data_IF_722153978662
#
_entry.id   IF_722153978662
#
_cell.length_a   1.000
_cell.length_b   1.000
_cell.length_c   1.000
_cell.angle_alpha   90.00
_cell.angle_beta   90.00
_cell.angle_gamma   90.00
#
_symmetry.space_group_name_H-M   'P 1'
#
loop_
_entity.id
_entity.type
_entity.pdbx_description
1 polymer ?
#
# COMPACT_ATOMS: atom_id res chain seq x y z
N UNK A 1 16.79 16.31 -61.03
CA UNK A 1 18.19 15.93 -61.83
C UNK A 1 18.33 14.21 -61.68
N UNK A 2 18.24 14.04 -62.48
CA UNK A 2 18.97 12.78 -63.81
C UNK A 2 18.94 11.64 -62.83
N UNK A 3 18.69 10.15 -62.80
CA UNK A 3 19.18 9.67 -64.50
C UNK A 3 19.47 8.50 -64.13
N UNK A 4 19.19 7.38 -64.30
CA UNK A 4 18.99 6.44 -65.36
C UNK A 4 19.90 4.79 -65.19
N UNK A 5 18.88 3.66 -65.29
CA UNK A 5 18.69 3.12 -66.18
C UNK A 5 19.82 1.90 -66.49
N UNK A 6 19.48 0.93 -67.11
CA UNK A 6 19.04 -0.10 -67.83
C UNK A 6 19.15 -1.46 -67.55
N UNK A 7 18.57 -2.34 -67.64
CA UNK A 7 18.24 -3.34 -69.00
C UNK A 7 19.54 -4.29 -69.76
N UNK A 8 19.15 -5.39 -69.77
CA UNK A 8 18.24 -6.02 -70.28
C UNK A 8 18.65 -8.01 -70.65
N UNK A 9 17.99 -8.34 -70.92
CA UNK A 9 17.15 -9.53 -71.68
C UNK A 9 18.40 -10.33 -72.76
N UNK A 10 18.30 -11.54 -72.50
CA UNK A 10 17.94 -12.49 -74.04
C UNK A 10 18.12 -13.85 -73.65
N UNK A 11 17.29 -14.75 -73.62
CA UNK A 11 16.02 -15.44 -74.24
C UNK A 11 17.05 -16.11 -75.78
N UNK A 12 16.73 -17.45 -75.67
CA UNK A 12 16.57 -18.34 -76.71
C UNK A 12 17.03 -19.67 -76.37
N UNK A 13 16.35 -21.00 -77.06
CA UNK A 13 14.80 -21.49 -77.98
C UNK A 13 15.87 -22.71 -77.90
N UNK A 14 14.23 -23.50 -78.24
CA UNK A 14 13.66 -24.82 -78.64
C UNK A 14 14.51 -25.74 -79.47
N UNK A 15 14.20 -26.91 -79.03
CA UNK A 15 13.85 -27.87 -79.38
C UNK A 15 14.44 -28.79 -80.69
N UNK A 16 14.12 -30.03 -80.95
CA UNK A 16 13.09 -31.10 -80.44
C UNK A 16 13.38 -32.35 -80.52
N UNK A 17 12.64 -33.39 -80.76
CA UNK A 17 12.22 -34.72 -81.18
C UNK A 17 13.77 -36.00 -80.73
N UNK A 18 13.38 -37.04 -80.18
CA UNK A 18 12.33 -38.52 -81.02
C UNK A 18 12.31 -39.59 -80.17
N UNK A 19 11.03 -39.58 -79.94
CA UNK A 19 10.45 -41.00 -79.60
C UNK A 19 11.55 -42.32 -80.06
N UNK A 20 12.17 -43.38 -79.05
CA UNK A 20 12.02 -44.38 -78.99
C UNK A 20 11.58 -45.76 -77.60
N UNK A 21 10.35 -46.54 -77.79
CA UNK A 21 9.50 -46.90 -77.35
C UNK A 21 10.94 -48.06 -77.16
N UNK A 22 11.08 -48.26 -75.79
CA UNK A 22 11.95 -49.73 -75.06
C UNK A 22 11.25 -50.24 -74.44
N UNK A 23 10.19 -51.14 -74.17
CA UNK A 23 10.04 -52.03 -73.22
C UNK A 23 10.45 -52.67 -72.58
N UNK A 24 11.02 -52.20 -71.31
CA UNK A 24 12.10 -52.98 -70.15
C UNK A 24 11.36 -53.55 -69.14
N UNK A 25 10.95 -55.04 -69.11
CA UNK A 25 10.59 -55.81 -67.84
C UNK A 25 11.34 -55.36 -66.44
N UNK A 26 9.74 -55.15 -65.43
CA UNK A 26 10.09 -55.18 -64.22
C UNK A 26 10.91 -56.06 -63.94
N UNK A 27 12.30 -56.28 -63.44
CA UNK A 27 13.09 -57.12 -62.53
C UNK A 27 13.07 -56.40 -60.69
N UNK A 28 11.43 -56.88 -60.39
CA UNK A 28 11.56 -56.84 -58.71
C UNK A 28 12.68 -57.10 -58.10
N UNK A 29 13.42 -56.18 -57.44
CA UNK A 29 15.20 -56.05 -57.09
C UNK A 29 14.13 -56.68 -55.28
N UNK A 30 14.11 -57.78 -54.72
CA UNK A 30 14.67 -58.34 -53.68
C UNK A 30 15.47 -57.29 -53.17
N UNK A 31 16.09 -56.78 -51.88
CA UNK A 31 16.64 -56.24 -51.12
C UNK A 31 17.05 -57.17 -50.44
N UNK A 32 18.10 -57.78 -50.16
CA UNK A 32 18.48 -59.28 -49.18
C UNK A 32 19.27 -58.09 -48.33
N UNK A 33 18.39 -57.72 -47.60
CA UNK A 33 19.93 -57.19 -46.67
C UNK A 33 20.69 -58.03 -46.39
N UNK A 34 22.08 -57.71 -46.25
CA UNK A 34 22.99 -58.75 -46.01
C UNK A 34 23.10 -58.16 -44.50
N UNK A 35 22.83 -59.44 -43.58
CA UNK A 35 22.82 -59.71 -42.19
C UNK A 35 24.25 -58.82 -41.18
N UNK A 36 25.38 -58.69 -41.80
CA UNK A 36 26.01 -57.36 -41.22
C UNK A 36 25.79 -55.95 -41.54
N UNK A 37 24.74 -55.54 -42.40
CA UNK A 37 24.41 -53.78 -42.85
C UNK A 37 23.47 -53.92 -41.45
N UNK A 38 22.27 -54.82 -41.01
CA UNK A 38 21.61 -54.52 -39.90
C UNK A 38 22.33 -53.61 -38.92
N UNK A 39 22.99 -54.78 -38.44
CA UNK A 39 24.21 -54.35 -37.39
C UNK A 39 24.90 -53.02 -37.51
N UNK A 40 25.24 -52.53 -38.53
CA UNK A 40 25.87 -51.05 -38.93
C UNK A 40 25.07 -50.49 -38.76
N UNK A 41 23.35 -50.48 -39.01
CA UNK A 41 22.72 -48.93 -39.03
C UNK A 41 22.43 -49.23 -37.30
N UNK A 42 21.99 -50.17 -36.96
CA UNK A 42 21.42 -50.21 -35.06
C UNK A 42 22.73 -49.79 -34.60
N UNK A 43 23.85 -49.84 -35.03
CA UNK A 43 25.29 -49.08 -34.14
C UNK A 43 25.45 -47.65 -34.34
N UNK A 44 25.10 -47.02 -35.62
CA UNK A 44 24.92 -45.95 -35.81
C UNK A 44 23.66 -45.12 -35.02
N UNK A 45 22.28 -45.81 -34.97
CA UNK A 45 20.99 -45.15 -34.39
C UNK A 45 21.61 -45.28 -32.90
N UNK A 46 22.29 -46.03 -31.82
CA UNK A 46 23.08 -46.36 -30.92
C UNK A 46 23.96 -44.88 -30.37
N UNK A 47 24.68 -44.99 -31.34
CA UNK A 47 25.43 -43.90 -31.23
C UNK A 47 25.03 -42.34 -31.40
N UNK A 48 23.63 -42.03 -31.98
CA UNK A 48 22.98 -40.75 -32.30
C UNK A 48 22.15 -40.21 -31.21
N UNK A 49 21.27 -41.85 -30.53
CA UNK A 49 21.10 -41.69 -29.51
C UNK A 49 22.06 -41.43 -27.84
N UNK A 50 22.96 -41.66 -28.11
CA UNK A 50 23.89 -41.19 -26.85
C UNK A 50 24.37 -39.89 -26.98
N UNK A 51 24.44 -39.56 -28.14
CA UNK A 51 25.11 -37.98 -28.48
C UNK A 51 23.77 -37.47 -28.04
N UNK A 52 22.51 -37.59 -28.40
CA UNK A 52 21.32 -36.69 -28.45
C UNK A 52 21.36 -36.36 -26.52
N UNK A 53 21.40 -37.64 -25.85
CA UNK A 53 21.20 -37.43 -24.47
C UNK A 53 22.33 -37.05 -24.26
N UNK A 54 23.60 -37.53 -24.23
CA UNK A 54 24.53 -36.55 -23.89
C UNK A 54 24.76 -34.81 -23.95
N UNK A 55 23.96 -34.59 -25.15
CA UNK A 55 24.24 -33.13 -25.47
C UNK A 55 23.14 -32.15 -24.38
N UNK A 56 21.89 -33.00 -24.77
CA UNK A 56 20.68 -32.63 -23.49
C UNK A 56 21.06 -32.49 -22.35
N UNK A 57 21.90 -33.30 -21.83
CA UNK A 57 22.72 -33.56 -20.50
C UNK A 57 23.39 -32.29 -20.13
N UNK A 58 24.31 -31.52 -21.29
CA UNK A 58 25.35 -30.61 -21.09
C UNK A 58 24.20 -29.49 -21.28
N UNK A 59 23.25 -29.09 -22.15
CA UNK A 59 22.20 -28.34 -21.78
C UNK A 59 21.35 -28.18 -20.87
N UNK A 60 21.18 -29.20 -19.95
CA UNK A 60 20.58 -29.09 -18.76
C UNK A 60 21.58 -28.71 -17.54
N UNK A 61 22.79 -28.77 -17.25
CA UNK A 61 23.43 -28.49 -16.70
C UNK A 61 23.80 -26.91 -16.83
N UNK A 62 24.11 -26.23 -17.83
CA UNK A 62 24.50 -24.84 -18.59
C UNK A 62 23.23 -23.93 -18.10
N UNK A 63 21.86 -24.64 -17.96
CA UNK A 63 20.84 -23.71 -18.13
C UNK A 63 20.75 -23.28 -16.44
N UNK A 64 20.54 -22.11 -15.92
CA UNK A 64 20.69 -21.87 -14.66
C UNK A 64 19.69 -22.24 -13.64
N UNK A 65 20.01 -22.39 -12.79
CA UNK A 65 18.36 -22.62 -11.84
C UNK A 65 17.29 -21.92 -11.51
N UNK A 66 16.48 -22.36 -12.44
CA UNK A 66 14.63 -21.53 -11.71
C UNK A 66 15.24 -20.89 -10.44
N UNK A 67 15.57 -21.64 -9.64
CA UNK A 67 15.41 -20.76 -7.89
C UNK A 67 16.63 -20.25 -7.86
N UNK A 68 17.63 -20.19 -8.52
CA UNK A 68 18.54 -19.22 -8.63
C UNK A 68 18.16 -17.71 -9.04
N UNK A 69 17.72 -17.69 -10.51
CA UNK A 69 16.58 -16.78 -10.88
C UNK A 69 15.75 -15.97 -10.03
N UNK A 70 15.33 -17.08 -10.24
CA UNK A 70 14.01 -16.19 -8.95
C UNK A 70 14.91 -15.94 -7.07
N UNK A 71 15.13 -16.35 -7.67
CA UNK A 71 16.30 -15.55 -5.62
C UNK A 71 16.83 -14.39 -6.05
N UNK A 72 17.16 -14.64 -7.44
CA UNK A 72 18.03 -13.03 -7.49
C UNK A 72 17.00 -11.55 -8.02
N UNK A 73 15.82 -12.35 -8.95
CA UNK A 73 14.60 -10.96 -8.64
C UNK A 73 14.37 -11.76 -7.84
N UNK A 74 14.23 -11.60 -6.86
CA UNK A 74 13.37 -11.78 -5.91
C UNK A 74 13.98 -10.46 -4.64
N UNK A 75 15.83 -10.98 -4.35
CA UNK A 75 16.62 -10.18 -4.18
C UNK A 75 16.69 -8.38 -4.47
N UNK A 76 17.13 -8.49 -5.93
CA UNK A 76 16.64 -7.12 -6.78
C UNK A 76 15.46 -6.61 -6.49
N UNK A 77 14.06 -7.06 -6.13
CA UNK A 77 13.26 -6.66 -5.89
C UNK A 77 12.94 -5.90 -4.68
N UNK A 78 13.67 -6.80 -3.50
CA UNK A 78 13.90 -5.84 -2.00
C UNK A 78 14.72 -5.14 -1.83
N UNK A 79 16.10 -5.18 -2.75
CA UNK A 79 16.91 -3.88 -2.38
C UNK A 79 16.24 -2.83 -3.13
N UNK A 80 15.35 -2.82 -4.21
CA UNK A 80 15.14 -1.56 -5.14
C UNK A 80 13.58 -0.98 -4.24
N UNK A 81 13.03 -1.74 -4.00
CA UNK A 81 11.82 -1.51 -2.66
C UNK A 81 12.04 -1.38 -2.00
N UNK A 82 13.19 -1.19 -0.95
CA UNK A 82 13.69 -0.84 0.07
C UNK A 82 14.47 0.68 0.08
N UNK A 83 14.72 0.48 -1.21
CA UNK A 83 15.77 1.74 -1.63
C UNK A 83 14.72 2.89 -1.96
N UNK A 84 13.65 2.30 -2.85
CA UNK A 84 12.81 3.18 -3.11
C UNK A 84 11.61 4.20 -2.02
N UNK A 85 11.22 2.83 -0.87
CA UNK A 85 10.64 3.06 0.08
C UNK A 85 11.15 4.26 1.32
N UNK A 86 12.61 3.97 1.51
CA UNK A 86 13.65 4.91 1.98
C UNK A 86 13.77 6.58 1.29
N UNK A 87 13.77 6.56 0.24
CA UNK A 87 14.20 7.73 -0.97
C UNK A 87 12.47 8.60 -0.89
N UNK A 88 11.54 7.60 -1.02
CA UNK A 88 9.91 8.19 -0.18
C UNK A 88 9.98 8.88 1.12
N UNK A 89 10.35 8.14 1.79
CA UNK A 89 10.37 8.72 3.43
C UNK A 89 11.47 10.20 3.16
N UNK A 90 12.34 10.07 2.94
CA UNK A 90 13.31 11.56 2.64
C UNK A 90 12.93 12.63 2.22
N UNK A 91 11.86 12.11 0.70
CA UNK A 91 11.47 13.28 0.08
C UNK A 91 10.41 13.72 1.33
N UNK A 92 9.56 13.00 1.33
CA UNK A 92 8.34 13.88 2.84
C UNK A 92 8.94 14.22 4.28
N UNK A 93 10.02 13.80 4.63
CA UNK A 93 10.89 14.47 5.82
C UNK A 93 11.04 15.72 4.90
N UNK A 94 11.32 15.72 3.94
CA UNK A 94 12.37 17.06 3.55
C UNK A 94 11.26 18.22 3.12
N UNK A 95 10.44 17.53 2.57
CA UNK A 95 8.99 18.57 2.58
C UNK A 95 8.00 19.12 3.91
N UNK A 96 8.01 18.25 4.86
CA UNK A 96 7.78 18.05 6.11
C UNK A 96 8.45 19.15 7.09
N UNK A 97 10.13 19.08 7.02
CA UNK A 97 10.46 20.17 7.64
C UNK A 97 10.50 21.61 6.60
N UNK A 98 10.98 21.64 5.44
CA UNK A 98 10.35 22.82 4.88
C UNK A 98 9.18 23.72 5.02
N UNK A 99 8.35 22.49 4.88
CA UNK A 99 6.70 23.22 5.51
C UNK A 99 6.92 24.06 6.78
N UNK A 100 7.31 23.29 7.56
CA UNK A 100 7.63 23.65 9.07
C UNK A 100 7.68 25.21 8.80
N UNK A 101 9.18 25.00 8.29
CA UNK A 101 9.80 26.21 8.26
C UNK A 101 9.26 27.64 7.52
N UNK A 102 8.58 27.38 6.32
CA UNK A 102 7.60 27.88 5.66
C UNK A 102 6.42 28.84 6.09
N UNK A 103 6.08 27.89 7.24
CA UNK A 103 4.76 28.64 7.95
C UNK A 103 4.72 29.14 8.97
N UNK A 104 6.08 29.07 9.63
CA UNK A 104 6.33 29.74 10.75
C UNK A 104 7.21 31.28 10.76
N UNK A 105 6.41 31.88 10.97
CA UNK A 105 7.27 33.14 11.20
C UNK A 105 6.92 34.40 11.35
N UNK A 106 7.46 35.80 12.33
CA UNK A 106 7.29 36.45 13.09
C UNK A 106 6.95 37.96 12.30
N UNK A 107 6.03 38.75 13.36
CA UNK A 107 5.97 40.05 11.94
C UNK A 107 7.34 40.69 12.40
N UNK A 108 7.88 41.43 10.75
CA UNK A 108 8.76 42.14 10.75
C UNK A 108 9.96 40.93 10.67
N UNK A 109 10.19 39.52 10.45
CA UNK A 109 11.01 38.52 10.68
C UNK A 109 11.25 38.62 9.37
N UNK A 110 11.67 38.96 8.15
CA UNK A 110 11.71 38.50 6.80
C UNK A 110 12.81 37.87 6.39
N UNK A 111 13.72 38.53 7.37
CA UNK A 111 15.43 38.41 6.88
C UNK A 111 15.38 37.28 7.47
N UNK A 112 14.85 36.62 8.52
CA UNK A 112 15.54 35.31 9.28
C UNK A 112 14.59 34.33 8.83
N UNK A 113 13.58 34.42 8.17
CA UNK A 113 12.91 33.71 7.66
C UNK A 113 13.36 33.24 6.44
N UNK A 114 14.09 34.57 5.46
CA UNK A 114 14.66 33.53 4.07
C UNK A 114 15.78 33.08 4.40
N UNK A 115 16.45 33.42 5.20
CA UNK A 115 17.43 32.56 5.95
C UNK A 115 17.25 31.01 6.25
N UNK A 116 15.98 30.57 7.24
CA UNK A 116 15.76 29.47 7.21
C UNK A 116 15.17 28.78 6.27
N UNK A 117 14.34 29.28 5.27
CA UNK A 117 14.38 28.60 3.82
C UNK A 117 15.28 28.34 2.94
N UNK A 118 16.09 29.26 3.25
CA UNK A 118 17.54 29.13 2.18
C UNK A 118 18.01 27.84 1.97
N UNK A 119 18.16 26.86 2.24
CA UNK A 119 18.42 25.23 2.51
C UNK A 119 17.61 24.70 2.00
N UNK A 120 16.33 24.67 1.84
CA UNK A 120 15.31 24.39 1.09
C UNK A 120 14.60 24.67 -0.10
N UNK A 121 15.19 25.98 -0.85
CA UNK A 121 14.72 26.13 -1.94
C UNK A 121 15.95 26.91 -2.81
N UNK A 122 15.38 26.56 -4.37
CA UNK A 122 16.11 27.29 -5.39
C UNK A 122 16.70 28.72 -5.58
N UNK A 123 17.45 29.48 -5.87
CA UNK A 123 18.13 31.18 -6.13
C UNK A 123 16.71 31.35 -5.83
N UNK A 124 16.16 31.14 -7.07
CA UNK A 124 15.24 31.78 -8.16
C UNK A 124 13.59 31.97 -6.99
N UNK A 125 13.51 31.40 -6.06
CA UNK A 125 12.35 31.52 -5.15
C UNK A 125 11.77 32.44 -4.46
N UNK A 126 12.38 33.13 -3.87
CA UNK A 126 12.52 35.04 -3.36
C UNK A 126 12.43 35.81 -4.38
N UNK A 127 12.36 35.32 -5.87
CA UNK A 127 12.66 36.52 -6.87
C UNK A 127 11.82 37.03 -7.06
N UNK A 128 9.89 36.52 -6.72
CA UNK A 128 8.70 37.21 -7.05
C UNK A 128 8.20 38.30 -6.04
N UNK A 129 9.70 38.46 -4.98
CA UNK A 129 9.52 39.31 -4.08
C UNK A 129 9.04 38.48 -2.30
N UNK A 130 8.28 39.48 -1.79
CA UNK A 130 8.20 38.91 -0.22
C UNK A 130 6.93 37.38 -0.20
N UNK A 131 7.34 36.14 -0.01
CA UNK A 131 6.55 35.50 -0.02
C UNK A 131 5.36 35.38 1.09
N UNK A 132 5.20 35.98 2.31
CA UNK A 132 4.39 36.70 3.19
C UNK A 132 4.36 38.18 3.33
N UNK A 133 3.22 38.84 3.91
CA UNK A 133 3.19 39.82 4.24
C UNK A 133 3.45 40.27 5.39
N UNK A 134 4.02 39.39 6.63
CA UNK A 134 4.57 39.38 7.83
C UNK A 134 3.61 40.62 8.76
N UNK A 135 2.35 40.66 8.68
CA UNK A 135 1.35 41.39 9.46
C UNK A 135 1.05 40.40 10.81
N UNK A 136 1.22 39.38 10.96
CA UNK A 136 1.12 38.14 11.98
C UNK A 136 2.32 37.91 12.21
N UNK A 137 2.07 36.96 13.32
CA UNK A 137 3.01 36.08 13.96
C UNK A 137 2.32 34.47 13.57
N UNK A 138 3.01 33.98 12.84
CA UNK A 138 2.76 31.97 12.98
C UNK A 138 3.44 31.46 13.22
N UNK A 139 3.13 29.86 13.60
CA UNK A 139 3.93 29.26 13.86
C UNK A 139 2.69 28.14 13.40
N UNK A 140 3.89 27.00 12.93
CA UNK A 140 3.22 25.55 12.36
C UNK A 140 3.08 24.57 13.51
N UNK A 141 2.21 24.74 14.33
CA UNK A 141 2.09 23.70 15.44
C UNK A 141 2.28 22.16 15.19
N UNK A 142 1.09 21.71 14.11
CA UNK A 142 1.43 20.28 13.08
C UNK A 142 1.33 20.83 11.82
N UNK A 143 3.00 19.72 11.73
CA UNK A 143 3.34 19.70 10.08
C UNK A 143 3.14 18.07 9.88
N UNK A 144 2.49 17.34 8.89
CA UNK A 144 2.66 15.68 8.24
C UNK A 144 2.59 15.58 6.84
N UNK A 145 3.73 15.57 6.10
CA UNK A 145 3.44 14.95 4.70
C UNK A 145 2.84 13.52 4.95
N UNK A 146 1.64 13.15 4.20
CA UNK A 146 0.64 12.24 4.05
C UNK A 146 0.56 11.53 2.53
N UNK A 147 1.13 12.33 1.51
CA UNK A 147 0.81 11.70 0.24
C UNK A 147 2.05 12.56 -0.64
N UNK A 148 2.55 11.49 -1.59
CA UNK A 148 3.30 12.24 -2.53
C UNK A 148 3.09 11.46 -3.61
N UNK A 149 3.40 12.03 -5.32
CA UNK A 149 3.00 11.55 -6.58
C UNK A 149 4.04 12.03 -7.19
N UNK A 150 4.72 11.12 -8.47
CA UNK A 150 5.43 11.59 -9.17
C UNK A 150 5.17 12.06 -10.19
N UNK A 151 5.75 13.62 -10.20
CA UNK A 151 5.41 14.23 -11.61
C UNK A 151 6.57 13.92 -12.59
N UNK A 152 7.60 13.76 -12.63
CA UNK A 152 8.63 13.12 -13.30
C UNK A 152 9.95 11.94 -12.80
N UNK A 153 10.47 11.20 -13.10
CA UNK A 153 11.15 10.17 -12.27
C UNK A 153 11.93 11.12 -11.38
N UNK A 154 12.17 12.69 -11.44
CA UNK A 154 13.61 13.77 -10.78
C UNK A 154 12.75 14.45 -10.04
N UNK A 155 11.30 14.34 -10.14
CA UNK A 155 10.26 15.55 -9.52
C UNK A 155 9.42 14.92 -8.76
N UNK A 156 8.99 15.20 -8.09
CA UNK A 156 7.54 14.99 -6.65
C UNK A 156 6.71 15.98 -6.05
N UNK A 157 5.56 15.55 -6.44
CA UNK A 157 4.31 16.89 -5.77
C UNK A 157 4.28 16.09 -4.25
N UNK A 158 4.60 16.32 -3.38
CA UNK A 158 4.07 15.80 -1.82
C UNK A 158 3.42 17.35 -1.33
N UNK A 159 2.01 15.91 -1.08
CA UNK A 159 1.00 16.93 0.17
C UNK A 159 1.80 16.90 1.03
N UNK A 160 1.13 18.35 2.00
CA UNK A 160 1.84 17.96 3.39
C UNK A 160 0.41 18.72 4.15
N UNK A 161 0.10 18.19 4.77
CA UNK A 161 -0.86 18.77 5.99
C UNK A 161 -0.03 19.62 7.02
N UNK A 162 -0.62 20.81 7.10
CA UNK A 162 -0.39 21.71 8.50
C UNK A 162 -1.62 22.05 9.01
N UNK A 163 -1.33 22.79 10.59
CA UNK A 163 -2.05 23.02 11.57
C UNK A 163 -1.04 24.27 11.67
N UNK A 164 -1.93 25.54 12.05
CA UNK A 164 -0.67 26.89 11.83
C UNK A 164 -1.81 28.15 13.10
N UNK A 165 -1.14 27.91 13.82
CA UNK A 165 -1.67 29.38 14.76
C UNK A 165 -0.99 30.48 14.43
N UNK A 166 -2.11 31.85 14.15
CA UNK A 166 -1.77 33.19 13.71
C UNK A 166 -2.02 33.86 14.90
N UNK A 167 -1.29 34.57 15.48
CA UNK A 167 -1.10 35.80 16.48
C UNK A 167 -1.07 36.67 15.41
N UNK A 168 -2.22 37.99 16.11
CA UNK A 168 -2.74 39.34 15.30
C UNK A 168 -2.49 40.16 16.86
N UNK A 169 -2.24 41.21 16.40
CA UNK A 169 -1.87 42.43 17.82
C UNK A 169 -2.33 44.06 16.87
N UNK A 170 -3.69 43.87 17.37
CA UNK A 170 -4.58 44.91 17.00
C UNK A 170 -4.39 46.33 17.69
N UNK A 171 -3.57 47.32 17.53
CA UNK A 171 -3.74 48.73 18.28
C UNK A 171 -5.05 49.18 18.23
N UNK A 172 -5.51 49.14 19.44
CA UNK A 172 -6.83 49.80 19.99
C UNK A 172 -6.89 51.92 20.14
N UNK A 173 -7.79 51.95 20.13
CA UNK A 173 -8.19 53.52 20.34
C UNK A 173 -7.20 54.32 21.63
N UNK A 174 -6.93 53.75 22.43
CA UNK A 174 -6.42 54.09 23.78
C UNK A 174 -5.27 53.21 23.42
N UNK A 175 -4.07 53.47 22.56
CA UNK A 175 -3.20 52.97 22.54
C UNK A 175 -2.50 51.85 23.11
N UNK A 176 -3.73 50.90 23.50
CA UNK A 176 -2.96 49.79 23.69
C UNK A 176 -3.18 48.12 22.79
N UNK A 177 -2.24 47.07 22.81
CA UNK A 177 -2.41 46.05 21.73
C UNK A 177 -3.46 44.82 22.42
N UNK A 178 -4.48 44.67 21.45
CA UNK A 178 -5.11 43.25 21.73
C UNK A 178 -4.85 42.44 21.05
N UNK A 179 -4.58 41.46 21.45
CA UNK A 179 -3.64 40.15 20.97
C UNK A 179 -5.01 39.46 20.69
N UNK A 180 -4.91 38.91 19.47
CA UNK A 180 -5.79 37.30 18.91
C UNK A 180 -4.97 36.35 18.24
N UNK A 181 -5.57 35.53 18.86
CA UNK A 181 -4.81 33.56 18.42
C UNK A 181 -5.80 33.07 17.50
N UNK A 182 -5.49 32.84 16.34
CA UNK A 182 -6.45 31.91 15.45
C UNK A 182 -5.65 30.47 15.35
N UNK A 183 -6.57 29.39 14.14
CA UNK A 183 -5.94 28.30 14.05
C UNK A 183 -6.46 27.86 12.67
N UNK A 184 -6.05 27.65 12.13
CA UNK A 184 -6.18 27.74 10.24
C UNK A 184 -5.81 26.00 9.74
N UNK A 185 -6.19 25.23 9.33
CA UNK A 185 -5.92 24.10 8.69
C UNK A 185 -5.84 23.67 7.15
N UNK A 186 -4.57 24.09 6.66
CA UNK A 186 -4.17 23.94 5.09
C UNK A 186 -3.48 22.65 4.64
N UNK A 187 -3.53 22.72 3.30
CA UNK A 187 -3.14 21.37 2.93
C UNK A 187 -2.32 21.73 2.21
N UNK A 188 -0.93 22.03 1.53
CA UNK A 188 0.03 22.57 0.89
C UNK A 188 0.43 21.26 -0.04
N UNK A 189 0.00 21.40 -1.15
CA UNK A 189 1.21 20.54 -2.69
C UNK A 189 2.44 21.08 -2.41
N UNK A 190 3.89 20.69 -2.56
CA UNK A 190 5.35 21.14 -2.46
C UNK A 190 5.93 20.73 -3.62
N UNK A 191 6.37 20.80 -4.48
CA UNK A 191 7.05 20.87 -5.71
C UNK A 191 8.37 20.38 -5.06
N UNK A 192 8.82 19.45 -5.36
CA UNK A 192 10.32 19.19 -4.99
C UNK A 192 11.23 18.31 -6.48
N UNK A 193 12.13 18.47 -6.30
CA UNK A 193 13.13 18.00 -7.47
C UNK A 193 14.01 17.10 -6.54
N UNK A 194 13.98 16.08 -6.78
CA UNK A 194 15.55 14.91 -6.38
C UNK A 194 16.57 14.82 -7.28
N UNK A 195 17.57 14.64 -6.85
CA UNK A 195 18.99 14.24 -7.38
C UNK A 195 19.98 13.83 -6.22
N UNK A 196 20.44 12.12 -6.76
CA UNK A 196 21.04 11.47 -5.95
C UNK A 196 21.55 11.91 -4.59
N UNK A 197 20.01 11.90 -3.63
CA UNK A 197 20.04 12.14 -2.72
C UNK A 197 19.37 13.48 -1.99
N UNK A 198 19.89 14.63 -2.81
CA UNK A 198 19.89 15.50 -2.72
C UNK A 198 18.44 16.77 -3.14
N UNK A 199 17.78 17.44 -2.77
CA UNK A 199 16.05 17.77 -2.34
C UNK A 199 16.58 19.16 -2.71
N UNK A 200 15.53 19.60 -3.25
CA UNK A 200 15.06 21.49 -3.44
C UNK A 200 13.73 21.74 -3.69
N UNK A 201 13.09 22.51 -3.21
CA UNK A 201 11.58 23.29 -3.56
C UNK A 201 11.99 23.64 -4.97
N UNK A 202 11.59 23.59 -5.68
CA UNK A 202 11.43 24.06 -7.24
C UNK A 202 10.71 25.52 -6.91
N UNK A 203 9.44 25.40 -6.67
CA UNK A 203 8.44 26.72 -6.27
C UNK A 203 7.64 26.50 -5.20
N UNK A 204 7.04 28.19 -5.07
CA UNK A 204 6.12 28.13 -4.47
C UNK A 204 4.79 27.14 -4.27
N UNK A 205 4.75 26.55 -2.75
CA UNK A 205 3.58 25.46 -2.61
C UNK A 205 2.29 26.14 -3.24
N UNK A 206 1.99 25.28 -3.58
CA UNK A 206 0.20 25.21 -3.44
C UNK A 206 -0.72 24.89 -2.64
N UNK A 207 -1.79 25.97 -1.81
CA UNK A 207 -2.73 25.42 -1.20
C UNK A 207 -3.81 24.85 -2.03
N UNK A 208 -4.34 23.40 -1.85
CA UNK A 208 -4.81 22.48 -2.29
C UNK A 208 -6.08 22.15 -1.07
N UNK A 209 -7.09 21.97 -2.43
CA UNK A 209 -8.68 20.89 -1.15
C UNK A 209 -7.86 19.82 -1.55
N UNK A 210 -7.48 18.91 -0.49
CA UNK A 210 -8.00 17.23 -0.79
C UNK A 210 -8.50 16.28 0.05
N UNK A 211 -9.70 16.18 -0.62
CA UNK A 211 -11.00 15.39 0.87
C UNK A 211 -10.05 13.73 0.22
N UNK A 212 -9.74 13.11 1.53
CA UNK A 212 -9.20 11.85 1.72
C UNK A 212 -9.96 11.11 2.09
N UNK A 213 -11.41 12.08 2.50
CA UNK A 213 -12.81 11.24 3.18
C UNK A 213 -13.23 11.31 2.37
N UNK A 214 -14.53 9.57 2.06
CA UNK A 214 -15.44 9.05 0.86
C UNK A 214 -16.62 9.76 1.71
N UNK A 215 -17.26 10.63 1.60
CA UNK A 215 -18.29 11.78 1.98
C UNK A 215 -19.72 10.75 1.75
N UNK A 216 -19.72 10.23 0.66
CA UNK A 216 -21.18 9.10 0.42
C UNK A 216 -21.07 7.89 0.76
N UNK A 217 -19.73 7.39 2.00
CA UNK A 217 -19.87 5.85 2.13
C UNK A 217 -20.96 5.41 3.76
N UNK A 218 -21.55 4.92 3.07
CA UNK A 218 -22.15 4.65 4.39
C UNK A 218 -22.19 3.09 4.38
N UNK A 219 -21.97 3.06 6.09
CA UNK A 219 -21.86 1.45 6.18
C UNK A 219 -23.14 0.81 7.00
N UNK A 220 -23.52 -0.41 5.69
CA UNK A 220 -24.77 -1.44 6.56
C UNK A 220 -24.69 -2.07 7.59
N UNK A 221 -25.23 -1.68 8.90
CA UNK A 221 -25.55 -2.67 9.52
C UNK A 221 -26.73 -3.31 9.78
N UNK A 222 -27.21 -4.15 8.88
CA UNK A 222 -27.63 -5.59 8.40
C UNK A 222 -26.87 -6.45 8.44
N UNK A 223 -26.94 -7.29 9.77
CA UNK A 223 -26.39 -8.64 10.17
C UNK A 223 -27.41 -9.63 10.22
N UNK A 224 -28.41 -9.74 9.43
CA UNK A 224 -29.76 -10.99 9.53
C UNK A 224 -30.79 -10.45 10.90
N UNK A 225 -31.75 -11.43 11.26
CA UNK A 225 -32.15 -11.92 12.17
C UNK A 225 -31.61 -11.38 13.71
N UNK A 226 -32.48 -10.34 14.16
CA UNK A 226 -32.09 -9.88 15.33
C UNK A 226 -32.77 -11.17 16.59
N UNK A 227 -31.87 -11.24 17.99
CA UNK A 227 -32.17 -12.22 18.59
C UNK A 227 -33.03 -12.00 19.54
N UNK A 228 -33.80 -13.02 20.10
CA UNK A 228 -34.66 -12.42 21.24
C UNK A 228 -34.08 -11.28 22.30
N UNK A 229 -34.60 -10.52 23.00
CA UNK A 229 -34.76 -9.54 24.03
C UNK A 229 -33.98 -10.40 25.26
N UNK A 230 -34.20 -11.38 25.60
CA UNK A 230 -34.20 -12.27 26.96
C UNK A 230 -32.40 -12.94 26.23
N UNK A 231 -31.96 -13.56 24.84
CA UNK A 231 -30.98 -14.01 24.71
C UNK A 231 -30.32 -12.98 24.74
N UNK A 232 -30.51 -11.26 24.32
CA UNK A 232 -29.15 -10.35 23.65
C UNK A 232 -29.07 -9.97 25.48
N UNK A 233 -29.51 -10.22 26.03
CA UNK A 233 -29.58 -9.29 28.21
C UNK A 233 -28.52 -10.58 28.28
N UNK A 234 -28.58 -11.69 28.04
CA UNK A 234 -27.83 -12.70 28.85
C UNK A 234 -26.54 -12.77 28.18
N UNK A 235 -26.35 -12.25 26.87
CA UNK A 235 -25.04 -12.04 26.15
C UNK A 235 -24.51 -10.49 26.49
N UNK A 236 -25.30 -9.60 26.71
CA UNK A 236 -24.82 -8.59 27.38
C UNK A 236 -24.20 -8.37 28.46
N UNK A 237 -24.52 -9.54 29.54
CA UNK A 237 -24.26 -9.68 30.56
C UNK A 237 -22.47 -10.27 30.61
N UNK A 238 -22.34 -11.16 29.72
CA UNK A 238 -21.46 -12.03 29.63
C UNK A 238 -20.48 -10.91 28.81
N UNK A 239 -21.02 -10.09 27.74
CA UNK A 239 -19.82 -8.53 27.21
C UNK A 239 -19.04 -7.84 28.36
N UNK A 240 -20.29 -7.51 28.83
CA UNK A 240 -19.97 -7.01 30.35
C UNK A 240 -18.92 -7.28 31.27
N UNK A 241 -18.94 -7.93 31.72
CA UNK A 241 -18.10 -9.12 32.21
C UNK A 241 -16.77 -9.09 31.57
N UNK A 242 -16.36 -9.32 30.10
CA UNK A 242 -15.12 -9.28 29.14
C UNK A 242 -14.83 -8.14 29.38
N UNK A 243 -15.75 -7.39 29.06
CA UNK A 243 -14.82 -5.64 28.73
C UNK A 243 -14.32 -5.10 29.99
N UNK A 244 -14.94 -5.23 31.25
CA UNK A 244 -14.38 -5.10 32.67
C UNK A 244 -12.87 -5.86 32.81
N UNK A 245 -12.63 -6.98 32.32
CA UNK A 245 -11.73 -8.07 32.39
C UNK A 245 -10.69 -7.83 31.11
N UNK A 246 -11.16 -7.24 30.05
CA UNK A 246 -10.17 -6.25 29.10
C UNK A 246 -9.67 -5.37 29.34
N UNK A 247 -10.64 -4.32 29.83
CA UNK A 247 -9.76 -2.91 30.32
C UNK A 247 -9.05 -2.95 31.53
N UNK A 248 -9.61 -3.55 32.37
CA UNK A 248 -8.97 -3.43 34.46
C UNK A 248 -8.31 -5.02 34.69
N UNK A 249 -7.98 -6.02 33.83
CA UNK A 249 -7.71 -6.58 34.56
C UNK A 249 -5.86 -7.30 33.61
N UNK A 250 -5.86 -8.69 34.03
CA UNK A 250 -4.60 -9.13 33.36
C UNK A 250 -5.02 -10.33 32.31
N UNK A 251 -4.32 -10.74 31.35
CA UNK A 251 -5.28 -12.13 30.36
C UNK A 251 -5.14 -13.34 30.36
N UNK A 252 -4.97 -13.61 32.10
CA UNK A 252 -5.45 -14.69 32.39
C UNK A 252 -6.55 -14.74 33.15
N UNK A 253 -7.51 -13.55 33.39
CA UNK A 253 -8.90 -13.66 33.74
C UNK A 253 -9.47 -13.50 32.41
N UNK A 254 -9.08 -12.37 31.05
CA UNK A 254 -9.47 -12.45 29.98
C UNK A 254 -9.45 -14.04 29.44
N UNK A 255 -8.78 -14.48 29.70
CA UNK A 255 -9.45 -15.88 28.88
C UNK A 255 -10.02 -17.10 29.37
N UNK A 256 -11.00 -16.83 30.61
CA UNK A 256 -12.09 -16.99 31.22
C UNK A 256 -13.11 -16.54 30.30
N UNK A 257 -13.28 -15.97 29.21
CA UNK A 257 -14.55 -14.95 28.65
C UNK A 257 -14.63 -15.29 26.93
N UNK A 258 -13.27 -16.21 26.89
CA UNK A 258 -13.01 -16.46 25.40
C UNK A 258 -13.37 -17.50 25.10
N UNK A 259 -14.15 -17.86 23.96
CA UNK A 259 -14.33 -19.39 23.58
C UNK A 259 -13.04 -19.96 23.33
N UNK A 260 -13.09 -21.45 23.53
CA UNK A 260 -11.86 -22.33 22.95
C UNK A 260 -11.27 -21.84 21.67
N UNK A 261 -12.03 -21.67 20.84
CA UNK A 261 -11.76 -21.22 19.15
C UNK A 261 -11.46 -19.61 18.76
N UNK A 262 -10.80 -18.42 20.11
CA UNK A 262 -10.51 -17.65 20.05
C UNK A 262 -9.18 -17.75 19.95
N UNK A 263 -8.86 -16.86 18.72
CA UNK A 263 -6.85 -16.69 19.47
C UNK A 263 -6.70 -15.32 20.36
N UNK A 264 -6.06 -15.81 21.40
CA UNK A 264 -6.16 -15.08 22.76
C UNK A 264 -4.62 -14.21 22.41
N UNK A 265 -3.87 -14.37 21.47
CA UNK A 265 -2.90 -13.57 21.18
C UNK A 265 -3.87 -11.73 20.62
N UNK A 266 -5.10 -12.15 20.36
CA UNK A 266 -5.36 -10.80 19.89
C UNK A 266 -6.21 -10.00 20.97
N UNK A 267 -5.97 -10.59 22.47
CA UNK A 267 -6.53 -10.10 23.94
C UNK A 267 -5.91 -9.78 24.76
N UNK A 268 -4.72 -9.19 24.45
CA UNK A 268 -4.03 -8.89 25.59
C UNK A 268 -4.35 -7.95 27.09
N UNK A 269 -5.46 -7.31 26.55
CA UNK A 269 -5.81 -6.06 27.65
C UNK A 269 -4.78 -4.97 27.61
N UNK A 270 -5.61 -4.29 28.69
CA UNK A 270 -5.13 -2.87 29.06
C UNK A 270 -4.37 -2.34 30.63
N UNK A 271 -4.35 -3.70 31.21
CA UNK A 271 -4.22 -3.37 32.37
C UNK A 271 -4.17 -2.37 33.26
N UNK A 272 -5.52 -1.76 33.30
CA UNK A 272 -6.32 -0.94 34.08
C UNK A 272 -6.07 0.63 33.20
N UNK A 273 -5.28 0.44 32.46
CA UNK A 273 -4.88 1.85 31.99
C UNK A 273 -6.38 2.55 31.60
N UNK A 274 -7.47 1.94 31.56
CA UNK A 274 -8.92 2.31 31.18
C UNK A 274 -9.50 1.69 32.00
N UNK A 275 -10.64 2.47 32.71
CA UNK A 275 -12.04 1.49 33.27
C UNK A 275 -12.99 1.67 32.65
N UNK A 276 -14.06 0.29 32.33
CA UNK A 276 -15.47 0.07 31.55
C UNK A 276 -16.12 1.14 32.22
N UNK A 277 -16.97 1.56 31.43
CA UNK A 277 -18.19 2.62 32.25
C UNK A 277 -19.29 1.91 31.77
N UNK A 278 -19.89 0.94 31.19
CA UNK A 278 -21.12 0.51 30.88
C UNK A 278 -21.53 0.64 29.49
N UNK A 279 -22.31 -0.41 29.08
CA UNK A 279 -22.99 -0.25 27.57
C UNK A 279 -24.27 0.52 26.96
N UNK A 280 -23.93 1.50 26.16
CA UNK A 280 -25.21 2.29 25.76
C UNK A 280 -25.72 1.28 25.01
N UNK A 281 -25.30 1.09 24.58
CA UNK A 281 -26.17 -0.12 23.18
C UNK A 281 -25.81 -1.37 23.17
N UNK A 282 -26.40 -2.30 23.13
CA UNK A 282 -25.74 -4.15 21.95
C UNK A 282 -27.07 -4.01 21.38
N UNK A 283 -26.78 -4.56 20.14
CA UNK A 283 -27.89 -5.19 19.07
C UNK A 283 -26.93 -6.93 18.66
N UNK A 284 -27.92 -7.78 19.09
CA UNK A 284 -27.47 -9.13 18.61
C UNK A 284 -28.21 -9.70 17.40
N UNK A 285 -27.40 -10.67 16.40
CA UNK A 285 -28.03 -11.03 15.29
C UNK A 285 -27.36 -12.33 15.59
N UNK A 286 -28.34 -13.23 14.68
CA UNK A 286 -28.06 -14.70 14.64
C UNK A 286 -27.19 -14.66 13.58
N UNK A 287 -25.60 -14.96 13.06
CA UNK A 287 -25.25 -15.13 11.62
C UNK A 287 -24.59 -16.66 11.69
N UNK A 288 -23.77 -16.88 10.66
CA UNK A 288 -23.79 -18.51 10.29
C UNK A 288 -22.79 -18.95 11.01
N UNK A 289 -21.35 -18.20 11.01
CA UNK A 289 -20.43 -18.63 12.20
C UNK A 289 -20.65 -18.00 13.67
N UNK A 290 -21.96 -17.95 14.33
CA UNK A 290 -22.19 -17.49 15.80
C UNK A 290 -22.68 -16.48 15.61
N UNK A 291 -22.99 -16.34 17.04
CA UNK A 291 -23.65 -14.63 17.03
C UNK A 291 -22.72 -12.85 16.64
N UNK A 292 -23.21 -12.70 16.01
CA UNK A 292 -22.82 -11.22 15.32
C UNK A 292 -23.74 -10.03 17.08
N UNK A 293 -22.64 -9.44 17.52
CA UNK A 293 -23.25 -8.25 18.06
C UNK A 293 -22.42 -7.18 18.31
N UNK A 294 -23.30 -5.90 17.57
CA UNK A 294 -22.45 -4.53 17.49
C UNK A 294 -22.74 -4.12 19.08
N UNK A 295 -21.83 -3.44 19.95
CA UNK A 295 -21.57 -2.94 20.94
C UNK A 295 -21.27 -1.60 21.13
N UNK A 296 -22.01 -0.43 21.43
CA UNK A 296 -21.57 0.72 21.59
C UNK A 296 -21.34 0.46 23.48
N UNK A 297 -19.57 1.35 24.29
CA UNK A 297 -20.13 1.29 25.61
C UNK A 297 -19.02 2.36 25.73
N UNK A 298 -18.95 2.93 26.87
CA UNK A 298 -17.80 3.73 27.25
C UNK A 298 -16.97 3.01 28.26
N UNK A 299 -15.77 3.94 27.87
CA UNK A 299 -14.78 3.74 28.97
C UNK A 299 -14.12 5.06 29.36
N UNK A 300 -13.36 5.22 30.31
CA UNK A 300 -12.58 6.10 30.93
C UNK A 300 -11.01 5.73 31.27
N UNK A 301 -10.22 6.98 30.69
CA UNK A 301 -9.02 7.46 31.22
C UNK A 301 -8.67 7.64 32.36
N UNK A 302 -7.73 6.50 32.91
CA UNK A 302 -7.85 6.52 34.50
C UNK A 302 -6.42 7.75 34.78
N UNK A 303 -5.63 8.41 33.72
CA UNK A 303 -4.82 9.26 34.19
C UNK A 303 -5.56 10.68 33.60
N UNK A 304 -6.23 10.89 32.94
CA UNK A 304 -7.34 12.14 32.55
C UNK A 304 -8.63 12.33 33.01
N UNK A 305 -9.07 11.24 33.54
CA UNK A 305 -10.55 10.97 33.41
C UNK A 305 -11.79 11.52 32.40
N UNK A 306 -11.10 11.29 31.21
CA UNK A 306 -11.88 11.92 29.82
C UNK A 306 -12.15 10.46 29.50
N UNK A 307 -13.55 10.69 28.99
CA UNK A 307 -14.69 9.09 28.68
C UNK A 307 -14.82 9.50 27.07
N UNK A 308 -14.78 7.97 26.21
CA UNK A 308 -14.49 7.18 25.36
C UNK A 308 -15.39 6.64 24.75
N UNK A 309 -16.26 7.19 24.33
CA UNK A 309 -17.39 5.82 23.25
C UNK A 309 -16.56 5.17 22.64
N UNK A 310 -16.42 3.84 22.24
CA UNK A 310 -16.11 2.84 21.68
C UNK A 310 -16.94 2.16 20.77
N UNK A 311 -16.65 2.00 19.57
CA UNK A 311 -18.00 0.74 18.80
C UNK A 311 -17.58 -0.53 18.39
N UNK A 312 -17.41 -1.62 18.63
CA UNK A 312 -17.32 -3.04 18.40
C UNK A 312 -18.31 -4.09 17.60
N UNK A 313 -17.54 -4.51 17.23
CA UNK A 313 -18.26 -5.88 17.02
C UNK A 313 -17.70 -7.24 17.19
N UNK A 314 -18.66 -8.12 17.87
CA UNK A 314 -17.99 -9.26 18.81
C UNK A 314 -18.72 -10.14 18.21
N UNK A 315 -18.06 -11.12 17.38
CA UNK A 315 -18.59 -12.51 17.32
C UNK A 315 -18.21 -13.48 18.54
N UNK A 316 -19.87 -14.03 19.07
CA UNK A 316 -19.97 -15.21 20.10
C UNK A 316 -20.09 -16.21 19.82
N UNK A 317 -19.86 -17.01 20.37
CA UNK A 317 -20.23 -18.78 20.58
C UNK A 317 -20.75 -19.36 21.68
N UNK A 318 -21.51 -19.98 21.83
CA UNK A 318 -22.66 -20.38 22.71
C UNK A 318 -21.77 -21.44 22.71
N UNK A 319 -21.71 -22.05 24.68
CA UNK A 319 -21.20 -23.40 24.74
C UNK A 319 -21.43 -23.60 26.06
N UNK A 320 -22.29 -24.63 26.31
CA UNK A 320 -23.30 -25.14 27.63
C UNK A 320 -23.77 -24.25 28.10
N UNK A 321 -24.62 -23.14 27.42
CA UNK A 321 -25.94 -22.34 27.97
C UNK A 321 -24.73 -21.33 28.02
N UNK A 322 -23.85 -20.89 27.86
CA UNK A 322 -22.70 -19.56 28.11
C UNK A 322 -22.51 -19.14 26.53
N UNK A 323 -22.09 -18.01 26.61
CA UNK A 323 -21.72 -17.00 25.54
C UNK A 323 -20.00 -16.52 26.03
N UNK A 324 -19.14 -16.78 24.68
CA UNK A 324 -17.73 -16.60 24.64
C UNK A 324 -17.56 -15.75 23.76
N UNK A 325 -16.94 -14.96 23.93
CA UNK A 325 -16.21 -14.32 22.96
C UNK A 325 -15.33 -14.85 22.01
N UNK A 326 -15.52 -14.82 20.88
CA UNK A 326 -14.58 -15.22 19.90
C UNK A 326 -14.16 -14.55 19.31
N UNK A 327 -14.16 -13.41 18.83
CA UNK A 327 -13.41 -12.29 18.26
C UNK A 327 -14.35 -10.41 18.38
N UNK A 328 -12.85 -9.63 18.41
CA UNK A 328 -13.49 -8.26 18.69
C UNK A 328 -12.76 -7.56 17.43
N UNK A 329 -13.73 -6.78 16.52
CA UNK A 329 -13.13 -6.03 15.43
C UNK A 329 -14.09 -5.17 15.54
N UNK A 330 -12.97 -4.06 14.99
CA UNK A 330 -13.80 -2.08 15.03
C UNK A 330 -14.16 -2.24 13.53
N UNK A 331 -14.55 -2.88 12.59
CA UNK A 331 -15.34 -2.95 11.36
C UNK A 331 -16.74 -3.51 12.00
N UNK A 332 -17.54 -2.16 12.19
CA UNK A 332 -19.11 -2.88 12.29
C UNK A 332 -19.94 -2.92 10.63
N UNK A 333 -19.06 -2.76 9.71
CA UNK A 333 -19.45 -3.29 8.41
C UNK A 333 -19.20 -4.33 7.27
N UNK A 334 -20.10 -4.68 6.99
CA UNK A 334 -19.44 -6.25 5.34
C UNK A 334 -18.61 -7.22 6.86
N UNK A 335 -19.14 -7.34 8.09
CA UNK A 335 -18.44 -9.08 7.74
C UNK A 335 -19.46 -10.02 6.59
N UNK A 336 -18.64 -10.17 5.75
CA UNK A 336 -19.39 -11.39 4.56
C UNK A 336 -20.15 -12.28 5.23
N UNK A 337 -21.73 -11.84 5.70
CA UNK A 337 -21.78 -13.34 5.98
C UNK A 337 -22.26 -13.90 4.56
N UNK A 338 -21.13 -14.97 3.66
CA UNK A 338 -21.20 -15.67 2.80
C UNK A 338 -21.61 -16.75 3.12
#
# INVERSE_FOLDING_TARGET
>A
MKKKDKTEKMVKEERPEKAKERVKKEKSKQYVMKKNTGMKVLRIILWLMLTFVFVRGIVAIFKPDKEEVVNQMISEFKENYNDFTSLNEEVMAFAQNFVREYLTYEIRGEEEYKNRLQPYVTSGFFSSGAVNDFTATAEAVYVQAYRMEDYTDAQKDVYVLAKVEYTTRTLQEDQTYTTSTSTSQIILKVPIYCEKGSYVVESLPLVVSDSVAIEKYTVSEYYGNSLPDAQAEAIKTSVENFLKAYFEQDASVINYYLAASADKDDFTGLDGRFTFSGIDSIKCYQGESGIICLVEFKIKDTQNNAKLLQKVNFTIQESGGKYYIKSMDTRTGNLNIN
#
